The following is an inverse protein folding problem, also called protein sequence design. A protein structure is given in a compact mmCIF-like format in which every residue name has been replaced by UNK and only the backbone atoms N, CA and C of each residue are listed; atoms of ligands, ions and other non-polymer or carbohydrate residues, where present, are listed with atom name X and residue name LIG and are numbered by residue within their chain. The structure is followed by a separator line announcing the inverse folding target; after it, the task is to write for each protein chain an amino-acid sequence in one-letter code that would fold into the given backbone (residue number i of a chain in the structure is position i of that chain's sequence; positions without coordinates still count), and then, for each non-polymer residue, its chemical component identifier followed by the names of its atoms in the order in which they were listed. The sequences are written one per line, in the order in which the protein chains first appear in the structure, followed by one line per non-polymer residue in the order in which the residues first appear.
data_IF_282218230544
#
_entry.id   IF_282218230544
#
_cell.length_a   1.000
_cell.length_b   1.000
_cell.length_c   1.000
_cell.angle_alpha   90.00
_cell.angle_beta   90.00
_cell.angle_gamma   90.00
#
_symmetry.space_group_name_H-M   'P 1'
#
loop_
_entity.id
_entity.type
_entity.pdbx_description
1 polymer ?
#
# COMPACT_ATOMS: atom_id res chain seq x y z
N UNK A 1 2.01 23.18 -20.10
CA UNK A 1 1.06 22.07 -20.20
C UNK A 1 0.51 21.32 -18.65
N UNK A 2 -0.27 22.35 -18.24
CA UNK A 2 -0.33 21.94 -16.97
C UNK A 2 -1.41 20.62 -17.00
N UNK A 3 -0.87 18.95 -16.55
CA UNK A 3 -1.74 18.09 -16.65
C UNK A 3 -2.35 17.72 -15.57
N UNK A 4 -4.10 18.08 -15.14
CA UNK A 4 -4.77 18.22 -14.02
C UNK A 4 -5.63 16.82 -13.91
N UNK A 5 -5.96 16.50 -12.84
CA UNK A 5 -6.81 15.64 -12.35
C UNK A 5 -8.05 16.29 -11.90
N UNK A 6 -9.28 15.61 -12.55
CA UNK A 6 -10.34 16.07 -12.24
C UNK A 6 -11.19 14.88 -11.76
N UNK A 7 -12.33 15.17 -10.72
CA UNK A 7 -12.88 14.35 -10.20
C UNK A 7 -13.94 15.43 -9.28
N UNK A 8 -15.55 15.02 -9.23
CA UNK A 8 -16.34 15.92 -8.45
C UNK A 8 -16.98 15.08 -7.05
N UNK A 9 -17.18 15.65 -5.95
CA UNK A 9 -17.84 15.02 -4.86
C UNK A 9 -18.89 15.59 -4.41
N UNK A 10 -20.15 15.07 -4.45
CA UNK A 10 -21.35 15.37 -4.05
C UNK A 10 -21.62 14.78 -2.80
N UNK A 11 -21.90 15.61 -1.96
CA UNK A 11 -22.35 15.32 -0.14
C UNK A 11 -23.97 14.96 -0.53
N UNK A 12 -24.88 13.92 0.35
CA UNK A 12 -25.88 13.94 -0.49
C UNK A 12 -26.54 13.58 1.07
N UNK A 13 -27.56 14.97 1.85
CA UNK A 13 -27.91 14.58 2.97
C UNK A 13 -29.48 14.12 2.58
N UNK A 14 -29.83 12.93 3.13
CA UNK A 14 -31.54 12.70 3.43
C UNK A 14 -31.83 12.50 4.78
N UNK A 15 -33.06 12.48 5.46
CA UNK A 15 -33.37 12.86 6.42
C UNK A 15 -32.75 12.33 7.79
N UNK A 16 -32.48 11.14 7.65
CA UNK A 16 -31.76 9.77 8.46
C UNK A 16 -30.54 9.75 7.93
N UNK A 17 -29.85 9.53 6.98
CA UNK A 17 -28.69 9.09 6.38
C UNK A 17 -27.73 10.03 5.53
N UNK A 18 -26.46 10.24 5.62
CA UNK A 18 -25.72 10.74 4.73
C UNK A 18 -24.77 10.47 3.86
N UNK A 19 -24.56 10.61 2.58
CA UNK A 19 -23.81 9.67 1.75
C UNK A 19 -22.41 10.90 0.99
N UNK A 20 -21.66 10.14 0.56
CA UNK A 20 -20.91 10.76 -0.31
C UNK A 20 -20.77 10.25 -1.48
N UNK A 21 -20.49 10.61 -2.95
CA UNK A 21 -20.34 9.97 -3.83
C UNK A 21 -19.14 11.37 -4.36
N UNK A 22 -18.36 9.98 -4.86
CA UNK A 22 -17.34 10.67 -5.76
C UNK A 22 -17.29 9.87 -7.17
N UNK A 23 -16.88 11.44 -8.50
CA UNK A 23 -17.23 11.26 -9.75
C UNK A 23 -15.91 11.16 -10.17
N UNK A 24 -15.88 10.00 -10.93
CA UNK A 24 -14.34 10.40 -11.87
C UNK A 24 -14.88 10.38 -13.28
N UNK A 25 -14.29 11.26 -14.20
CA UNK A 25 -15.31 11.17 -15.56
C UNK A 25 -13.92 10.36 -15.95
N UNK A 26 -14.47 9.37 -16.98
CA UNK A 26 -13.10 8.84 -18.33
C UNK A 26 -12.03 10.21 -17.99
N UNK A 27 -11.04 9.49 -18.21
CA UNK A 27 -9.93 10.57 -18.25
C UNK A 27 -9.25 11.33 -17.37
N UNK A 28 -10.28 11.51 -16.49
CA UNK A 28 -10.20 12.45 -15.32
C UNK A 28 -9.10 12.30 -14.87
N UNK A 29 -8.12 11.08 -14.92
CA UNK A 29 -6.91 10.97 -13.64
C UNK A 29 -5.90 10.73 -15.01
N UNK A 30 -4.81 12.15 -14.95
CA UNK A 30 -3.60 11.75 -16.01
C UNK A 30 -2.81 12.13 -15.02
N UNK A 31 -2.26 12.03 -13.95
CA UNK A 31 -1.34 11.87 -13.21
C UNK A 31 -1.57 10.75 -11.94
N UNK A 32 -1.13 10.28 -11.73
CA UNK A 32 -0.79 9.61 -10.05
C UNK A 32 0.46 9.56 -9.27
N UNK A 33 1.43 10.55 -9.51
CA UNK A 33 2.57 10.49 -9.05
C UNK A 33 2.97 11.83 -9.28
N UNK A 34 3.93 13.06 -8.41
CA UNK A 34 4.43 14.41 -8.63
C UNK A 34 6.03 13.71 -9.33
N UNK A 35 6.34 15.13 -9.99
CA UNK A 35 7.61 14.68 -10.51
C UNK A 35 8.82 15.46 -9.11
N UNK A 36 9.45 14.73 -9.21
CA UNK A 36 10.80 14.91 -7.82
C UNK A 36 11.81 15.61 -8.35
N UNK A 37 11.84 16.12 -9.56
CA UNK A 37 13.21 17.19 -9.90
C UNK A 37 14.71 15.88 -10.15
N UNK A 38 15.49 16.65 -9.89
CA UNK A 38 17.03 16.14 -9.39
C UNK A 38 16.96 15.48 -8.29
N UNK A 39 15.90 15.30 -7.67
CA UNK A 39 15.92 14.27 -6.51
C UNK A 39 16.20 13.26 -6.72
N UNK A 40 15.60 12.36 -7.97
CA UNK A 40 15.85 11.22 -8.65
C UNK A 40 14.95 10.36 -8.21
N UNK A 41 14.56 10.09 -6.79
CA UNK A 41 13.50 9.29 -6.51
C UNK A 41 11.85 9.76 -6.49
N UNK A 42 10.75 8.44 -6.27
CA UNK A 42 9.64 8.50 -6.70
C UNK A 42 9.20 9.13 -5.68
N UNK A 43 8.37 10.11 -5.37
CA UNK A 43 7.18 11.07 -4.46
C UNK A 43 6.19 9.82 -4.40
N UNK A 44 5.41 10.37 -2.95
CA UNK A 44 4.44 9.44 -2.53
C UNK A 44 3.09 9.59 -4.00
N UNK A 45 2.50 8.25 -4.19
CA UNK A 45 1.49 8.25 -5.25
C UNK A 45 0.22 8.78 -4.92
N UNK A 46 -0.94 9.38 -5.51
CA UNK A 46 -2.05 10.05 -5.26
C UNK A 46 -2.91 8.78 -4.74
N UNK A 47 -3.42 9.62 -3.86
CA UNK A 47 -4.64 8.99 -2.61
C UNK A 47 -6.01 9.17 -2.46
N UNK A 48 -6.56 8.46 -2.63
CA UNK A 48 -8.22 9.01 -2.13
C UNK A 48 -8.61 8.20 -1.78
N UNK A 49 -9.49 8.57 -0.94
CA UNK A 49 -9.88 8.27 0.18
C UNK A 49 -10.86 9.17 1.86
N UNK A 50 -11.32 8.81 2.93
CA UNK A 50 -11.84 9.64 3.72
C UNK A 50 -11.20 9.93 4.80
N UNK A 51 -11.05 10.68 5.92
CA UNK A 51 -9.93 10.41 6.82
C UNK A 51 -11.13 11.12 7.83
N UNK A 52 -11.35 10.51 9.28
CA UNK A 52 -11.74 11.06 10.08
C UNK A 52 -11.03 11.74 10.77
N UNK A 53 -12.29 12.99 11.86
CA UNK A 53 -11.13 14.00 13.10
C UNK A 53 -10.13 12.63 13.86
N UNK A 54 -11.05 11.67 14.16
CA UNK A 54 -10.33 10.48 15.06
C UNK A 54 -8.86 9.76 14.71
N UNK A 55 -8.79 10.17 13.25
CA UNK A 55 -7.32 9.50 12.55
C UNK A 55 -7.72 8.37 11.93
N UNK A 56 -9.13 7.90 12.05
CA UNK A 56 -9.49 6.56 10.86
C UNK A 56 -9.48 7.02 9.53
N UNK A 57 -8.82 6.15 8.83
CA UNK A 57 -8.82 6.16 7.08
C UNK A 57 -9.35 5.29 6.16
N UNK A 58 -10.31 5.30 5.78
CA UNK A 58 -10.44 4.46 3.99
C UNK A 58 -10.37 4.91 2.76
N UNK A 59 -9.56 3.95 2.29
CA UNK A 59 -9.31 4.26 1.16
C UNK A 59 -9.45 3.65 0.17
N UNK A 60 -10.09 4.58 -1.29
CA UNK A 60 -10.16 3.71 -2.09
C UNK A 60 -9.67 2.63 -2.78
N UNK A 61 -10.46 2.04 -3.59
CA UNK A 61 -9.62 0.52 -4.19
C UNK A 61 -8.40 1.53 -4.89
N UNK A 62 -7.12 0.96 -4.61
CA UNK A 62 -6.27 1.43 -5.96
C UNK A 62 -5.60 3.02 -5.24
N UNK A 63 -6.16 3.03 -4.31
CA UNK A 63 -5.24 4.25 -3.74
C UNK A 63 -4.11 4.40 -2.88
N UNK A 64 -3.03 5.05 -3.36
CA UNK A 64 -1.78 4.80 -2.92
C UNK A 64 -0.99 3.95 -3.97
N UNK A 65 -1.33 3.34 -5.37
CA UNK A 65 -0.66 2.51 -6.18
C UNK A 65 -0.93 3.12 -7.29
N UNK A 66 -0.29 1.95 -8.32
CA UNK A 66 -0.70 2.03 -9.47
C UNK A 66 -1.84 2.21 -10.22
N UNK A 67 -2.45 1.53 -9.40
CA UNK A 67 -4.48 1.20 -9.62
C UNK A 67 -5.36 2.52 -10.07
N UNK A 68 -4.58 3.53 -8.82
CA UNK A 68 -5.48 4.74 -8.27
C UNK A 68 -6.31 5.19 -9.70
N UNK A 69 -5.33 5.52 -10.90
CA UNK A 69 -6.05 6.00 -12.59
C UNK A 69 -7.22 4.86 -12.78
N UNK A 70 -7.92 3.69 -12.24
CA UNK A 70 -8.75 2.86 -12.35
C UNK A 70 -9.82 3.04 -12.06
N UNK A 71 -9.93 4.39 -10.43
CA UNK A 71 -10.94 5.28 -9.86
C UNK A 71 -11.79 5.60 -10.96
N UNK A 72 -11.78 6.16 -12.80
CA UNK A 72 -12.45 6.80 -13.52
C UNK A 72 -13.12 5.69 -14.58
N UNK A 73 -12.69 4.25 -14.17
CA UNK A 73 -13.09 2.89 -15.17
C UNK A 73 -13.91 1.89 -14.06
N UNK A 74 -13.80 1.80 -13.07
CA UNK A 74 -14.11 0.81 -11.49
C UNK A 74 -14.99 2.03 -10.98
N UNK A 75 -15.92 0.64 -10.06
CA UNK A 75 -17.01 1.27 -8.95
C UNK A 75 -17.48 0.70 -8.25
N UNK A 76 -17.53 1.04 -7.08
CA UNK A 76 -18.60 0.46 -6.27
C UNK A 76 -19.94 0.26 -6.35
N UNK A 77 -20.64 0.83 -7.40
CA UNK A 77 -22.33 1.04 -7.54
C UNK A 77 -22.37 0.33 -8.91
N UNK A 78 -21.12 -0.49 -9.71
CA UNK A 78 -21.62 -1.42 -10.91
C UNK A 78 -21.84 0.09 -12.58
N UNK A 79 -21.56 1.27 -11.56
CA UNK A 79 -21.57 2.41 -12.56
C UNK A 79 -19.51 3.08 -12.54
N UNK A 80 -18.93 2.71 -13.78
CA UNK A 80 -17.94 3.22 -13.85
C UNK A 80 -17.33 4.61 -13.59
N UNK A 81 -16.35 5.12 -13.08
CA UNK A 81 -16.52 6.82 -12.21
C UNK A 81 -17.04 7.27 -11.23
N UNK A 82 -18.26 6.44 -11.01
CA UNK A 82 -19.04 6.17 -9.61
C UNK A 82 -18.72 5.83 -8.66
N UNK A 83 -18.60 6.57 -7.11
CA UNK A 83 -18.47 5.62 -6.17
C UNK A 83 -19.08 6.59 -5.05
N UNK A 84 -19.85 5.57 -4.34
CA UNK A 84 -20.78 5.84 -2.99
C UNK A 84 -20.29 5.26 -1.58
N UNK A 85 -20.66 6.35 -0.73
CA UNK A 85 -20.15 5.55 0.73
C UNK A 85 -21.38 6.29 1.61
N UNK A 86 -21.57 5.61 2.46
CA UNK A 86 -22.76 5.88 3.20
C UNK A 86 -21.52 6.66 4.62
N UNK A 87 -21.31 7.80 5.04
CA UNK A 87 -20.51 8.47 6.14
C UNK A 87 -21.47 9.16 7.45
N UNK A 88 -22.88 8.83 7.48
CA UNK A 88 -23.48 9.20 8.62
C UNK A 88 -25.41 7.91 8.61
N UNK A 89 -25.80 8.11 9.50
CA UNK A 89 -24.94 8.01 10.69
C UNK A 89 -24.46 6.70 11.24
N UNK A 90 -22.77 6.67 11.33
CA UNK A 90 -21.90 5.64 11.78
C UNK A 90 -22.01 5.00 13.29
N UNK A 91 -21.62 3.83 13.37
CA UNK A 91 -21.84 3.48 15.14
C UNK A 91 -20.32 3.95 15.81
N UNK A 92 -19.92 3.80 16.64
CA UNK A 92 -18.60 3.66 17.48
C UNK A 92 -18.01 3.09 16.76
N UNK A 93 -16.32 3.79 16.01
CA UNK A 93 -15.62 2.82 15.77
C UNK A 93 -15.64 2.46 14.16
N UNK A 94 -16.85 2.47 13.88
CA UNK A 94 -17.36 1.84 12.16
C UNK A 94 -16.70 3.06 11.40
N UNK A 95 -15.87 2.23 10.32
CA UNK A 95 -15.88 3.49 8.96
C UNK A 95 -16.58 3.67 7.96
N UNK A 96 -16.70 4.77 6.69
CA UNK A 96 -17.68 4.93 5.81
C UNK A 96 -18.19 2.97 5.38
N UNK A 97 -19.22 2.87 5.06
CA UNK A 97 -19.68 2.43 4.79
C UNK A 97 -20.16 2.40 2.83
N UNK A 98 -19.96 0.83 2.32
CA UNK A 98 -20.01 1.02 0.99
C UNK A 98 -21.28 0.45 0.63
N UNK A 99 -21.88 0.32 -0.28
CA UNK A 99 -23.26 -0.01 -0.75
C UNK A 99 -23.44 -1.50 -0.34
N UNK A 100 -24.83 -1.74 0.55
CA UNK A 100 -25.28 -3.26 0.26
C UNK A 100 -25.49 -3.50 -1.11
N UNK A 101 -24.54 -3.94 -1.95
CA UNK A 101 -25.31 -4.53 -3.13
C UNK A 101 -25.91 -5.90 -2.84
N UNK A 102 -27.51 -6.12 -2.47
CA UNK A 102 -27.80 -7.32 -2.49
C UNK A 102 -28.14 -7.46 -3.41
N UNK A 103 -27.04 -8.01 -4.63
CA UNK A 103 -27.24 -8.99 -5.44
C UNK A 103 -26.22 -9.97 -5.27
N UNK A 104 -26.59 -11.39 -5.30
CA UNK A 104 -25.70 -12.48 -4.84
C UNK A 104 -24.60 -13.01 -5.77
N UNK A 105 -24.49 -12.27 -6.77
CA UNK A 105 -23.44 -11.64 -7.63
C UNK A 105 -22.30 -10.24 -7.25
N UNK A 106 -22.87 -9.19 -6.73
CA UNK A 106 -22.38 -7.94 -6.96
C UNK A 106 -21.08 -7.65 -6.29
N UNK A 107 -21.04 -8.41 -5.00
CA UNK A 107 -19.71 -8.41 -4.17
C UNK A 107 -18.73 -9.49 -5.05
N UNK A 108 -18.92 -10.00 -5.67
CA UNK A 108 -17.68 -11.31 -6.15
C UNK A 108 -16.76 -10.41 -6.65
N UNK A 109 -15.80 -10.65 -6.32
CA UNK A 109 -14.31 -10.34 -6.69
C UNK A 109 -14.33 -10.85 -8.15
N UNK A 110 -13.62 -9.84 -9.00
CA UNK A 110 -13.63 -10.66 -10.32
C UNK A 110 -13.05 -11.90 -10.58
N UNK A 111 -13.61 -12.72 -11.25
CA UNK A 111 -12.94 -14.70 -11.67
C UNK A 111 -12.46 -13.96 -12.81
N UNK A 112 -12.46 -13.48 -13.72
CA UNK A 112 -11.65 -13.74 -15.04
C UNK A 112 -11.14 -12.29 -15.32
N UNK A 113 -10.34 -12.14 -15.79
CA UNK A 113 -9.60 -10.84 -17.08
C UNK A 113 -11.15 -9.94 -17.24
N UNK A 114 -11.72 -10.31 -17.82
CA UNK A 114 -12.88 -9.77 -18.89
C UNK A 114 -14.10 -9.24 -17.64
N UNK A 115 -13.92 -9.70 -16.34
CA UNK A 115 -14.98 -9.60 -15.35
C UNK A 115 -14.07 -8.17 -14.74
N UNK A 116 -13.28 -7.62 -14.85
CA UNK A 116 -12.36 -6.45 -14.39
C UNK A 116 -11.19 -7.11 -13.31
N UNK A 117 -10.86 -8.11 -13.28
CA UNK A 117 -9.63 -8.58 -13.08
C UNK A 117 -8.42 -7.82 -13.56
N UNK A 118 -8.31 -7.73 -14.57
CA UNK A 118 -6.96 -6.65 -14.92
C UNK A 118 -7.26 -5.21 -14.35
N UNK A 119 -8.15 -4.99 -14.05
CA UNK A 119 -8.13 -3.63 -13.16
C UNK A 119 -8.03 -3.75 -11.47
N UNK A 120 -6.97 -5.26 -10.84
CA UNK A 120 -6.81 -5.13 -9.46
C UNK A 120 -5.27 -5.79 -10.41
N UNK A 121 -5.23 -6.13 -11.28
CA UNK A 121 -3.34 -6.40 -11.79
C UNK A 121 -2.60 -4.53 -11.72
N UNK A 122 -1.49 -5.14 -11.52
CA UNK A 122 -0.81 -3.98 -11.27
C UNK A 122 -0.61 -3.24 -12.96
N UNK A 123 -0.47 -1.62 -13.43
CA UNK A 123 -0.23 -1.11 -14.39
C UNK A 123 0.64 -1.55 -15.03
N UNK A 124 2.22 -2.14 -14.64
CA UNK A 124 3.05 -2.75 -15.62
C UNK A 124 2.78 -4.26 -15.31
N UNK A 125 1.77 -5.34 -14.85
CA UNK A 125 1.32 -6.70 -15.53
C UNK A 125 0.56 -6.97 -16.48
N UNK A 126 0.18 -8.35 -16.65
CA UNK A 126 -0.62 -9.12 -17.90
C UNK A 126 -1.44 -9.41 -17.06
N UNK A 127 -2.77 -9.84 -16.90
CA UNK A 127 -3.95 -10.34 -16.56
C UNK A 127 -3.68 -11.80 -17.83
N UNK A 128 -3.87 -13.13 -16.94
CA UNK A 128 -4.56 -14.25 -17.61
C UNK A 128 -5.33 -14.86 -17.29
N UNK A 129 -6.50 -15.33 -17.40
CA UNK A 129 -7.89 -16.37 -16.75
C UNK A 129 -6.62 -17.90 -16.60
N UNK A 130 -7.13 -18.23 -15.55
CA UNK A 130 -6.75 -20.03 -14.59
C UNK A 130 -7.97 -20.64 -14.41
N UNK A 131 -7.98 -21.95 -14.18
CA UNK A 131 -8.76 -22.59 -13.91
C UNK A 131 -9.52 -22.41 -12.49
N UNK A 132 -8.93 -21.55 -11.95
CA UNK A 132 -9.29 -21.38 -10.49
C UNK A 132 -9.97 -19.78 -10.28
N UNK A 133 -9.75 -18.84 -11.27
CA UNK A 133 -9.74 -17.39 -11.14
C UNK A 133 -8.91 -16.43 -12.61
N UNK A 134 -8.09 -15.25 -12.33
CA UNK A 134 -7.00 -15.11 -12.99
C UNK A 134 -5.75 -15.30 -12.21
N UNK A 135 -4.88 -14.50 -12.97
CA UNK A 135 -3.75 -14.24 -11.97
C UNK A 135 -2.72 -13.08 -13.40
N UNK A 136 -2.21 -12.30 -12.08
CA UNK A 136 -1.29 -11.04 -13.05
C UNK A 136 0.21 -11.33 -13.06
N UNK A 137 1.14 -11.57 -13.91
CA UNK A 137 1.98 -11.36 -14.09
C UNK A 137 2.98 -9.82 -14.34
N UNK A 138 3.75 -9.58 -13.82
CA UNK A 138 4.47 -8.57 -14.11
C UNK A 138 5.13 -8.61 -15.70
N UNK A 139 4.81 -7.49 -16.63
CA UNK A 139 5.42 -7.11 -17.86
C UNK A 139 6.84 -7.81 -17.75
N UNK A 140 7.22 -7.85 -19.11
CA UNK A 140 9.08 -8.05 -18.94
C UNK A 140 9.56 -6.32 -18.52
N UNK A 141 11.02 -6.64 -17.56
CA UNK A 141 11.47 -5.02 -17.19
C UNK A 141 10.96 -4.81 -15.77
N UNK A 142 9.86 -5.47 -15.44
CA UNK A 142 9.23 -5.68 -14.04
C UNK A 142 9.43 -6.87 -12.86
N UNK A 143 9.52 -6.55 -12.03
CA UNK A 143 9.39 -7.78 -10.80
C UNK A 143 8.80 -7.67 -9.74
N UNK A 144 7.77 -8.74 -9.27
CA UNK A 144 6.51 -8.75 -8.24
C UNK A 144 5.66 -9.83 -7.96
N UNK A 145 4.77 -9.77 -7.33
CA UNK A 145 3.67 -10.74 -7.24
C UNK A 145 2.29 -10.43 -8.54
N UNK A 146 2.50 -9.42 -9.34
CA UNK A 146 1.50 -9.45 -10.53
C UNK A 146 0.82 -7.86 -10.46
N UNK A 147 0.02 -8.24 -8.83
CA UNK A 147 -0.68 -7.29 -8.05
C UNK A 147 0.22 -5.97 -7.62
N UNK A 148 1.25 -5.98 -7.67
CA UNK A 148 2.36 -4.85 -7.17
C UNK A 148 3.59 -5.42 -8.24
N UNK A 149 4.20 -4.70 -8.90
CA UNK A 149 5.01 -4.53 -9.60
C UNK A 149 6.08 -3.56 -9.32
N UNK A 150 7.48 -3.38 -9.37
CA UNK A 150 8.46 -2.53 -9.60
C UNK A 150 9.35 -2.89 -10.96
N UNK A 151 10.04 -1.67 -11.26
CA UNK A 151 11.06 -1.55 -12.43
C UNK A 151 12.19 -2.44 -11.82
N UNK A 152 12.92 -3.40 -12.82
CA UNK A 152 14.28 -3.84 -12.10
C UNK A 152 15.57 -2.86 -12.47
N UNK A 153 16.09 -3.15 -11.10
CA UNK A 153 17.37 -2.08 -11.41
C UNK A 153 17.00 -0.62 -11.12
N UNK A 154 16.22 -0.36 -10.70
CA UNK A 154 15.72 0.56 -10.63
C UNK A 154 16.02 1.20 -9.01
N UNK A 155 16.45 2.14 -8.17
CA UNK A 155 16.67 2.35 -6.40
C UNK A 155 15.16 2.50 -5.92
N UNK A 156 14.84 2.12 -4.94
CA UNK A 156 13.56 2.17 -4.11
C UNK A 156 13.72 2.52 -2.64
N UNK A 157 12.73 3.47 -2.09
CA UNK A 157 12.31 4.14 -0.99
C UNK A 157 11.67 3.49 0.11
N UNK A 158 11.96 3.19 1.10
CA UNK A 158 10.73 2.50 2.49
C UNK A 158 10.77 3.34 3.11
N UNK A 159 9.96 3.77 3.50
CA UNK A 159 9.46 4.57 4.51
C UNK A 159 8.76 4.12 5.65
N UNK A 160 8.37 4.55 6.96
CA UNK A 160 7.97 4.10 7.97
C UNK A 160 7.78 4.61 9.64
N UNK A 161 7.02 4.55 9.98
CA UNK A 161 6.95 5.25 11.42
C UNK A 161 7.60 4.36 12.78
N UNK A 162 8.12 3.96 13.59
CA UNK A 162 8.56 3.22 15.01
C UNK A 162 8.16 3.90 15.38
N UNK A 163 7.19 3.05 16.34
CA UNK A 163 7.04 4.07 17.89
C UNK A 163 6.83 2.54 18.85
N UNK A 164 7.19 2.86 20.01
CA UNK A 164 6.96 1.78 20.87
C UNK A 164 7.69 1.84 22.06
N UNK A 165 7.72 1.26 23.28
CA UNK A 165 8.94 1.33 24.47
C UNK A 165 9.85 0.26 24.42
N UNK A 166 10.93 0.54 24.67
CA UNK A 166 12.44 -0.14 25.17
C UNK A 166 12.46 0.13 26.64
N UNK A 167 12.32 -0.81 27.08
CA UNK A 167 12.65 -0.52 28.73
C UNK A 167 11.48 0.35 29.46
N UNK A 168 12.15 1.26 30.48
CA UNK A 168 11.91 2.82 30.50
C UNK A 168 11.62 3.98 29.29
N UNK A 169 12.27 3.67 28.16
CA UNK A 169 11.97 4.50 26.89
C UNK A 169 11.22 4.62 25.77
N UNK A 170 10.19 5.69 25.73
CA UNK A 170 9.62 5.80 24.65
C UNK A 170 10.36 5.76 22.98
N UNK A 171 9.86 5.18 22.51
CA UNK A 171 10.76 5.32 21.18
C UNK A 171 9.93 5.82 20.13
N UNK A 172 9.87 7.19 19.84
CA UNK A 172 8.75 7.70 18.51
C UNK A 172 9.86 8.16 17.44
N UNK A 173 10.25 7.63 16.44
CA UNK A 173 11.27 7.63 15.35
C UNK A 173 10.60 7.78 13.89
N UNK A 174 11.19 7.89 13.09
CA UNK A 174 11.17 7.23 11.69
C UNK A 174 12.20 6.92 11.12
N UNK A 175 11.47 5.70 10.20
CA UNK A 175 12.68 4.82 9.41
C UNK A 175 12.69 5.29 7.82
N UNK A 176 13.54 5.41 7.52
CA UNK A 176 13.88 5.81 5.74
C UNK A 176 15.04 4.08 5.52
N UNK A 177 14.69 3.54 4.81
CA UNK A 177 15.58 2.35 3.62
C UNK A 177 15.59 3.04 2.17
N UNK A 178 17.08 2.96 1.73
CA UNK A 178 17.22 3.10 0.23
C UNK A 178 17.67 1.61 0.19
N UNK A 179 16.93 1.17 -1.20
CA UNK A 179 17.05 -0.44 -1.52
C UNK A 179 17.82 -0.05 -3.57
N UNK A 180 19.07 -0.86 -3.19
CA UNK A 180 19.72 -0.73 -4.13
C UNK A 180 19.65 -2.34 -5.11
N UNK A 181 18.55 -2.05 -5.95
CA UNK A 181 17.91 -3.14 -6.44
C UNK A 181 18.43 -4.42 -7.37
N UNK A 182 19.95 -3.48 -8.06
CA UNK A 182 21.00 -4.55 -8.96
C UNK A 182 21.61 -5.26 -8.43
N UNK A 183 21.62 -4.95 -7.02
CA UNK A 183 22.49 -5.69 -5.78
C UNK A 183 21.70 -6.61 -4.65
N UNK A 184 20.94 -5.63 -4.98
CA UNK A 184 19.95 -6.43 -3.39
C UNK A 184 20.07 -6.12 -1.81
N UNK A 185 21.05 -5.03 -1.99
CA UNK A 185 22.14 -4.05 -0.87
C UNK A 185 21.01 -3.10 -0.55
N UNK A 186 20.85 -2.89 1.04
CA UNK A 186 19.73 -2.42 1.58
C UNK A 186 20.24 -1.33 3.11
N UNK A 187 19.53 0.02 3.25
CA UNK A 187 20.46 0.87 3.48
C UNK A 187 19.32 1.62 4.56
N UNK A 188 19.48 1.24 5.60
CA UNK A 188 18.18 1.62 6.75
C UNK A 188 18.63 2.66 7.92
N UNK A 189 18.41 3.29 8.19
CA UNK A 189 18.40 4.73 8.91
C UNK A 189 17.04 4.81 9.84
N UNK A 190 17.38 5.00 11.22
CA UNK A 190 16.45 5.62 11.93
C UNK A 190 16.76 7.06 12.62
N UNK A 191 15.85 8.17 12.67
CA UNK A 191 16.00 9.39 12.79
C UNK A 191 14.82 10.03 13.13
N UNK A 192 14.87 10.66 13.99
CA UNK A 192 15.54 11.11 15.32
C UNK A 192 15.77 10.35 16.41
N UNK A 193 17.01 10.04 16.74
CA UNK A 193 16.83 8.95 18.04
C UNK A 193 17.99 9.64 19.16
N UNK A 194 17.74 9.61 20.00
CA UNK A 194 18.35 9.89 21.22
C UNK A 194 19.53 9.09 21.11
N UNK A 195 20.96 9.45 21.67
CA UNK A 195 22.51 9.05 21.87
C UNK A 195 22.15 7.50 22.61
N UNK A 196 21.48 7.44 23.41
CA UNK A 196 21.23 6.76 24.52
C UNK A 196 20.91 5.16 24.04
N UNK A 197 19.31 5.69 23.24
CA UNK A 197 18.23 4.46 22.77
C UNK A 197 19.03 4.24 21.47
N UNK A 198 20.06 4.75 20.77
CA UNK A 198 20.94 4.80 19.71
C UNK A 198 22.12 3.62 19.58
N UNK A 199 22.66 3.44 20.95
CA UNK A 199 23.28 2.29 21.18
C UNK A 199 22.74 0.86 21.00
N UNK A 200 21.32 0.98 21.86
CA UNK A 200 20.86 -0.18 22.41
C UNK A 200 19.99 -0.91 21.32
N UNK A 201 19.80 -0.36 20.50
CA UNK A 201 18.99 -0.34 18.89
C UNK A 201 20.15 -1.08 17.95
N UNK A 202 21.48 -1.03 18.55
CA UNK A 202 21.97 -1.62 17.40
C UNK A 202 22.00 -3.17 17.19
N UNK A 203 21.66 -4.03 18.36
CA UNK A 203 20.98 -5.26 17.96
C UNK A 203 19.71 -5.43 17.54
N UNK A 204 18.90 -4.36 17.19
CA UNK A 204 17.69 -5.00 16.93
C UNK A 204 17.31 -4.49 15.33
N UNK A 205 18.60 -5.36 15.00
CA UNK A 205 18.80 -5.25 12.97
C UNK A 205 17.48 -5.76 12.50
N UNK A 206 16.08 -6.32 12.83
CA UNK A 206 15.44 -6.83 13.23
C UNK A 206 14.36 -5.57 12.35
N UNK A 207 14.85 -4.75 12.31
CA UNK A 207 13.94 -3.78 12.19
C UNK A 207 14.04 -3.13 10.67
N UNK A 208 15.40 -3.03 10.17
CA UNK A 208 15.39 -2.94 8.94
C UNK A 208 15.94 -4.43 7.97
N UNK A 209 16.01 -5.27 8.95
CA UNK A 209 16.34 -6.83 7.77
C UNK A 209 14.90 -7.16 7.08
N UNK A 210 14.15 -6.91 7.17
CA UNK A 210 13.13 -7.58 6.59
C UNK A 210 12.36 -6.65 4.77
N UNK A 211 13.25 -5.72 5.11
CA UNK A 211 13.21 -4.86 3.83
C UNK A 211 14.43 -6.03 2.65
N UNK A 212 15.28 -6.09 3.57
CA UNK A 212 16.73 -7.36 2.65
C UNK A 212 16.07 -8.10 2.26
N UNK A 213 15.26 -9.07 2.87
CA UNK A 213 14.33 -10.22 2.56
C UNK A 213 13.39 -9.69 1.13
N UNK A 214 13.11 -8.63 1.26
CA UNK A 214 11.91 -8.00 -0.05
C UNK A 214 12.66 -8.18 -0.88
N UNK A 215 13.56 -7.25 -1.00
CA UNK A 215 14.48 -6.91 -2.43
C UNK A 215 15.64 -7.82 -2.57
N UNK A 216 15.73 -9.03 -1.82
CA UNK A 216 17.16 -9.75 -1.98
C UNK A 216 17.10 -10.05 -3.84
N UNK A 217 18.46 -10.12 -4.40
CA UNK A 217 18.77 -10.55 -5.77
C UNK A 217 18.02 -11.61 -5.40
N UNK A 218 17.03 -11.92 -7.01
CA UNK A 218 16.88 -14.06 -7.01
C UNK A 218 17.97 -14.22 -7.34
N UNK A 219 18.30 -15.95 -7.22
CA UNK A 219 18.98 -16.86 -7.97
C UNK A 219 18.35 -17.46 -8.39
N UNK A 220 18.64 -17.84 -9.72
CA UNK A 220 17.70 -18.99 -10.15
C UNK A 220 16.35 -18.66 -10.67
N UNK A 221 15.62 -19.69 -10.18
CA UNK A 221 13.87 -20.08 -9.73
C UNK A 221 13.27 -19.27 -8.34
N UNK A 222 14.29 -19.16 -7.64
CA UNK A 222 13.87 -18.34 -5.96
C UNK A 222 13.68 -17.11 -5.86
N UNK A 223 11.99 -17.13 -5.73
CA UNK A 223 11.44 -15.52 -5.56
C UNK A 223 12.13 -15.02 -4.29
N UNK A 224 12.27 -13.67 -4.52
CA UNK A 224 12.06 -13.02 -2.97
C UNK A 224 10.92 -12.55 -2.76
N UNK A 225 11.34 -11.72 -1.53
CA UNK A 225 9.93 -11.43 -0.73
C UNK A 225 8.93 -10.81 -1.30
N UNK A 226 9.57 -9.85 -1.69
CA UNK A 226 8.64 -8.71 -2.49
C UNK A 226 7.92 -9.57 -3.74
N UNK A 227 8.01 -10.60 -4.31
CA UNK A 227 7.92 -11.32 -5.34
C UNK A 227 6.63 -12.30 -5.21
N UNK A 228 6.91 -12.74 -3.19
CA UNK A 228 5.90 -13.53 -2.82
C UNK A 228 4.90 -12.58 -2.25
N UNK A 229 5.04 -11.75 -1.58
CA UNK A 229 4.26 -10.95 -0.64
C UNK A 229 3.41 -9.58 -1.42
N UNK A 230 4.21 -8.91 -2.10
CA UNK A 230 4.02 -7.48 -3.32
C UNK A 230 4.09 -6.98 -2.26
N UNK A 231 5.15 -6.66 -1.21
CA UNK A 231 5.60 -5.60 0.02
C UNK A 231 3.74 -5.81 1.28
N UNK A 232 3.06 -6.48 0.77
CA UNK A 232 1.62 -6.10 1.82
C UNK A 232 1.66 -7.43 2.86
N UNK A 233 2.18 -7.30 3.97
CA UNK A 233 2.27 -8.53 4.79
C UNK A 233 2.84 -8.37 6.52
N UNK A 234 2.35 -8.90 7.73
CA UNK A 234 2.56 -8.48 8.83
C UNK A 234 3.93 -9.59 9.63
N UNK A 235 4.50 -9.34 9.89
CA UNK A 235 5.76 -9.87 10.71
C UNK A 235 5.78 -9.28 12.11
N UNK A 236 5.75 -10.70 12.95
CA UNK A 236 6.44 -10.26 14.18
C UNK A 236 7.88 -11.43 14.52
N UNK A 237 8.68 -10.41 14.95
CA UNK A 237 9.96 -11.24 15.83
C UNK A 237 10.41 -10.84 16.65
N UNK A 238 10.85 -12.11 17.63
CA UNK A 238 10.79 -11.81 18.87
C UNK A 238 12.72 -12.09 18.84
N UNK A 239 13.68 -11.38 19.73
CA UNK A 239 15.06 -11.61 19.69
C UNK A 239 14.93 -12.00 21.20
N UNK A 240 15.31 -13.08 21.53
CA UNK A 240 15.71 -13.25 22.78
C UNK A 240 17.07 -12.99 23.42
N UNK A 241 17.60 -12.22 24.17
CA UNK A 241 18.83 -12.45 24.79
C UNK A 241 19.22 -13.50 25.86
N UNK A 242 20.58 -14.46 25.45
CA UNK A 242 20.59 -15.53 26.34
C UNK A 242 21.46 -15.20 27.20
N UNK A 243 21.30 -15.34 28.98
CA UNK A 243 21.97 -14.69 30.20
C UNK A 243 21.10 -13.56 30.50
N UNK A 244 20.19 -12.75 30.02
CA UNK A 244 19.90 -11.77 30.39
C UNK A 244 18.10 -11.98 31.06
N UNK A 245 17.62 -13.14 30.11
CA UNK A 245 16.08 -13.41 29.58
C UNK A 245 15.42 -12.00 29.42
N UNK A 246 16.13 -11.08 28.60
CA UNK A 246 15.40 -9.95 28.00
C UNK A 246 15.21 -10.61 27.44
N UNK A 247 14.04 -9.66 26.63
CA UNK A 247 13.34 -10.21 25.46
C UNK A 247 13.17 -8.68 24.40
N UNK A 248 13.54 -8.89 22.87
CA UNK A 248 13.08 -7.35 22.29
C UNK A 248 11.68 -8.24 21.47
N UNK A 249 10.25 -7.82 21.30
CA UNK A 249 9.78 -7.62 20.24
C UNK A 249 8.94 -6.70 19.47
N UNK A 250 9.13 -7.01 18.23
CA UNK A 250 9.03 -6.05 16.68
C UNK A 250 7.67 -6.56 16.36
N UNK A 251 6.86 -5.72 15.92
CA UNK A 251 5.85 -6.09 14.87
C UNK A 251 5.94 -4.72 13.83
N UNK A 252 6.03 -5.56 12.26
CA UNK A 252 6.48 -4.68 11.24
C UNK A 252 5.14 -4.97 10.54
N UNK A 253 4.71 -4.05 10.34
CA UNK A 253 2.91 -3.76 9.10
C UNK A 253 4.01 -3.16 7.83
N UNK A 254 3.35 -4.42 6.73
CA UNK A 254 3.87 -3.63 5.26
C UNK A 254 2.70 -3.48 4.50
N UNK A 255 2.01 -2.57 4.06
CA UNK A 255 1.38 -1.74 3.46
C UNK A 255 1.60 -2.11 2.03
N UNK A 256 2.23 -2.68 0.98
CA UNK A 256 2.73 -2.62 -0.18
C UNK A 256 3.26 -1.26 -0.37
N UNK A 257 3.68 -1.33 -1.93
CA UNK A 257 4.69 0.19 -2.15
C UNK A 257 3.45 0.75 -3.29
#
# INVERSE_FOLDING_TARGET
NDVTNSFQVALILGEEETYVQFLYPEHGINWIQGDTGDSGLPDVRAQAGFISEDGRFFQLQGSGTDNIKHLTVSSNMGEAGSWLFKVGPLEQEENVLEPNMIDEGALREPRTCAEGGHFKCHSAASCTDTRSGYCCTCKAGYYGNGFSCVKNDVPLRVVGAVKGSLNDWTIDTQMQSYVVMADGRTYTALSPLEDDIGTTLQLAQVIGASIGWLFAKPIGNVLNGYQVTGGKFNQTTTISFEGSHDNLRVDLIFNGL
#
